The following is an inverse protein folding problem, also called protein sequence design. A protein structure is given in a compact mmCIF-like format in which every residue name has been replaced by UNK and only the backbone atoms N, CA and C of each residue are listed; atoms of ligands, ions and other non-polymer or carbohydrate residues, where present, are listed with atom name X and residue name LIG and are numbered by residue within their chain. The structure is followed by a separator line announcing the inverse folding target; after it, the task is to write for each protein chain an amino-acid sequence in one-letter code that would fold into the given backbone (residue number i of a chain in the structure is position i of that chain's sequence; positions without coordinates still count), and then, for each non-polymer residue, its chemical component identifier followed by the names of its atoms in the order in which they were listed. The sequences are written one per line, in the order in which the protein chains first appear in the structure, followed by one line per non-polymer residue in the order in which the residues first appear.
data_IF_691352944097
#
_entry.id   IF_691352944097
#
_cell.length_a   1.000
_cell.length_b   1.000
_cell.length_c   1.000
_cell.angle_alpha   90.00
_cell.angle_beta   90.00
_cell.angle_gamma   90.00
#
_symmetry.space_group_name_H-M   'P 1'
#
loop_
_entity.id
_entity.type
_entity.pdbx_description
1 polymer ?
#
# COMPACT_ATOMS: atom_id res chain seq x y z
N UNK A 1 -0.24 -14.82 5.89
CA UNK A 1 -1.62 -13.85 6.36
C UNK A 1 -2.03 -13.19 4.96
N UNK A 2 -0.80 -12.83 4.38
CA UNK A 2 -1.79 -11.67 3.06
C UNK A 2 -2.56 -12.65 2.32
N UNK A 3 -2.51 -13.42 2.15
CA UNK A 3 -3.07 -14.10 0.76
C UNK A 3 -4.83 -14.09 1.17
N UNK A 4 -4.90 -14.34 2.23
CA UNK A 4 -6.37 -14.44 2.63
C UNK A 4 -6.76 -13.07 3.13
N UNK A 5 -6.46 -12.17 2.97
CA UNK A 5 -6.89 -11.02 2.76
C UNK A 5 -6.95 -10.21 1.21
N UNK A 6 -5.70 -10.57 0.74
CA UNK A 6 -5.81 -10.61 -0.70
C UNK A 6 -6.60 -11.29 -1.81
N UNK A 7 -7.51 -12.38 -1.48
CA UNK A 7 -8.02 -13.29 -1.92
C UNK A 7 -9.68 -12.90 -1.50
N UNK A 8 -9.76 -12.57 -0.26
CA UNK A 8 -11.12 -11.32 0.17
C UNK A 8 -11.21 -10.06 -0.76
N UNK A 9 -10.14 -9.25 -0.99
CA UNK A 9 -10.30 -8.62 -1.76
C UNK A 9 -10.84 -8.50 -3.09
N UNK A 10 -10.13 -9.40 -3.59
CA UNK A 10 -10.33 -9.80 -5.05
C UNK A 10 -11.70 -10.48 -5.42
N UNK A 11 -12.14 -11.46 -4.10
CA UNK A 11 -13.47 -11.35 -4.30
C UNK A 11 -14.88 -10.17 -4.39
N UNK A 12 -13.93 -9.13 -3.26
CA UNK A 12 -14.85 -8.18 -3.05
C UNK A 12 -15.14 -7.00 -4.32
N UNK A 13 -13.80 -7.24 -4.78
CA UNK A 13 -13.95 -5.47 -5.75
C UNK A 13 -13.03 -6.15 -7.66
N UNK A 14 -13.66 -6.39 -8.69
CA UNK A 14 -13.07 -6.47 -9.67
C UNK A 14 -13.18 -4.50 -10.33
N UNK A 15 -12.21 -4.71 -11.26
CA UNK A 15 -11.94 -3.42 -11.83
C UNK A 15 -13.12 -3.12 -12.79
N UNK A 16 -13.66 -1.55 -12.19
CA UNK A 16 -14.91 -1.12 -12.59
C UNK A 16 -14.57 -0.56 -13.69
N UNK A 17 -15.58 0.04 -14.82
CA UNK A 17 -15.24 0.88 -16.29
C UNK A 17 -16.19 1.82 -15.95
N UNK A 18 -17.53 1.33 -15.40
CA UNK A 18 -19.00 1.92 -15.36
C UNK A 18 -19.26 2.34 -13.93
N UNK A 19 -20.27 3.21 -13.49
CA UNK A 19 -20.62 3.72 -12.05
C UNK A 19 -21.59 2.79 -11.60
N UNK A 20 -22.54 2.10 -11.95
CA UNK A 20 -23.15 1.40 -11.40
C UNK A 20 -22.31 0.03 -10.56
N UNK A 21 -21.24 -0.13 -11.17
CA UNK A 21 -20.26 -1.05 -10.49
C UNK A 21 -19.37 -0.38 -9.66
N UNK A 22 -18.89 0.44 -9.54
CA UNK A 22 -18.39 1.23 -8.70
C UNK A 22 -18.94 1.43 -7.31
N UNK A 23 -20.45 1.88 -7.50
CA UNK A 23 -21.59 2.13 -7.00
C UNK A 23 -21.40 0.58 -6.02
N UNK A 24 -21.39 -0.32 -6.77
CA UNK A 24 -22.22 -1.96 -6.13
C UNK A 24 -20.56 -2.35 -4.93
N UNK A 25 -19.63 -2.15 -5.68
CA UNK A 25 -18.53 -2.32 -5.18
C UNK A 25 -17.95 -1.39 -3.61
N UNK A 26 -18.28 -0.59 -3.88
CA UNK A 26 -17.88 0.24 -2.46
C UNK A 26 -18.97 0.34 -1.43
N UNK A 27 -20.13 -0.26 -1.62
CA UNK A 27 -21.13 -0.59 -0.91
C UNK A 27 -20.73 -2.24 -0.41
N UNK A 28 -20.22 -2.93 -1.19
CA UNK A 28 -19.73 -4.98 -0.64
C UNK A 28 -18.66 -4.21 0.43
N UNK A 29 -17.33 -3.05 -0.03
CA UNK A 29 -16.60 -3.17 0.52
C UNK A 29 -16.92 -2.54 1.98
N UNK A 30 -17.77 -1.71 2.32
CA UNK A 30 -18.47 -1.03 3.47
C UNK A 30 -18.92 -2.39 4.27
N UNK A 31 -19.77 -3.22 3.68
CA UNK A 31 -20.53 -3.85 4.43
C UNK A 31 -19.59 -4.93 4.83
N UNK A 32 -18.70 -5.35 4.30
CA UNK A 32 -17.15 -6.28 4.99
C UNK A 32 -16.73 -5.54 5.77
N UNK A 33 -15.93 -4.81 5.69
CA UNK A 33 -15.32 -3.64 6.46
C UNK A 33 -16.10 -3.51 7.67
N UNK A 34 -17.34 -3.43 7.82
CA UNK A 34 -18.16 -2.78 8.69
C UNK A 34 -18.53 -4.45 9.79
N UNK A 35 -18.44 -5.56 9.05
CA UNK A 35 -18.75 -6.44 9.71
C UNK A 35 -17.24 -7.24 10.35
N UNK A 36 -16.21 -6.52 10.18
CA UNK A 36 -14.79 -6.75 10.60
C UNK A 36 -15.00 -5.88 11.48
N UNK A 37 -15.60 -4.50 12.09
CA UNK A 37 -15.43 -3.98 12.79
C UNK A 37 -16.51 -4.39 13.95
N UNK A 38 -18.04 -5.19 13.70
CA UNK A 38 -18.33 -5.54 14.75
C UNK A 38 -17.69 -6.89 15.38
N UNK A 39 -16.92 -7.59 14.57
CA UNK A 39 -15.98 -8.88 15.33
C UNK A 39 -14.94 -8.47 16.12
N UNK A 40 -14.54 -7.24 15.40
CA UNK A 40 -13.42 -6.57 16.83
C UNK A 40 -14.23 -5.98 17.87
N UNK A 41 -14.86 -5.50 17.90
CA UNK A 41 -15.82 -4.92 19.34
C UNK A 41 -16.42 -5.98 20.17
N UNK A 42 -16.95 -7.13 19.25
CA UNK A 42 -16.95 -8.24 19.90
C UNK A 42 -15.90 -9.19 20.77
N UNK A 43 -14.74 -9.34 20.05
CA UNK A 43 -13.20 -9.78 20.79
C UNK A 43 -13.59 -8.83 21.80
N UNK A 44 -12.78 -7.58 21.72
CA UNK A 44 -12.81 -6.89 23.29
C UNK A 44 -14.25 -6.58 24.61
N UNK A 45 -14.91 -7.34 24.03
CA UNK A 45 -16.22 -7.39 24.68
C UNK A 45 -15.57 -8.63 25.62
N UNK A 46 -15.09 -10.01 25.29
CA UNK A 46 -15.04 -11.00 25.90
C UNK A 46 -13.83 -10.69 26.61
N UNK A 47 -12.61 -9.93 25.63
CA UNK A 47 -11.46 -9.54 26.57
C UNK A 47 -11.58 -8.87 28.13
N UNK A 48 -12.74 -8.06 27.88
CA UNK A 48 -13.49 -7.39 28.81
C UNK A 48 -13.93 -8.17 30.12
N UNK A 49 -14.45 -9.38 29.80
CA UNK A 49 -15.15 -10.36 30.74
C UNK A 49 -14.28 -11.40 31.43
N UNK A 50 -13.17 -11.23 30.98
CA UNK A 50 -12.30 -12.35 31.58
C UNK A 50 -11.58 -12.37 32.94
N UNK A 51 -12.35 -11.25 33.18
CA UNK A 51 -11.22 -10.89 34.70
C UNK A 51 -9.82 -11.15 35.17
N UNK A 52 -9.58 -10.39 36.03
CA UNK A 52 -7.88 -10.55 36.62
C UNK A 52 -7.18 -9.47 36.13
N UNK A 53 -7.65 -8.83 35.05
CA UNK A 53 -6.97 -7.58 34.57
C UNK A 53 -6.17 -6.31 35.27
N UNK A 54 -5.19 -5.44 35.12
CA UNK A 54 -4.52 -4.56 35.78
C UNK A 54 -5.78 -3.80 35.33
N UNK A 55 -5.85 -2.38 36.79
CA UNK A 55 -6.47 -1.51 36.62
C UNK A 55 -6.23 -0.51 34.82
N UNK A 56 -4.83 -0.39 35.10
CA UNK A 56 -4.27 -0.04 33.83
C UNK A 56 -4.56 -0.76 32.65
N UNK A 57 -4.89 -1.97 32.36
CA UNK A 57 -5.34 -2.81 31.22
C UNK A 57 -6.86 -2.75 30.63
N UNK A 58 -7.81 -3.13 31.91
CA UNK A 58 -8.59 -2.52 32.23
C UNK A 58 -9.42 -1.06 31.41
N UNK A 59 -8.56 -0.07 32.01
CA UNK A 59 -9.25 1.71 31.32
C UNK A 59 -8.62 1.64 30.23
N UNK A 60 -7.94 0.65 29.62
CA UNK A 60 -7.73 1.29 28.02
C UNK A 60 -8.19 -0.20 27.24
N UNK A 61 -8.80 -1.09 27.86
CA UNK A 61 -9.60 -1.78 26.73
C UNK A 61 -10.79 -1.17 26.73
N UNK A 62 -11.61 -0.38 28.17
CA UNK A 62 -12.48 0.19 28.10
C UNK A 62 -12.60 1.26 26.47
N UNK A 63 -11.59 2.52 26.92
CA UNK A 63 -10.90 2.96 26.10
C UNK A 63 -10.89 2.85 24.45
N UNK A 64 -10.55 1.44 24.31
CA UNK A 64 -10.61 1.04 22.81
C UNK A 64 -11.77 0.55 22.03
N UNK A 65 -12.65 -0.05 23.12
CA UNK A 65 -13.93 0.05 23.04
C UNK A 65 -15.01 0.54 22.70
N UNK A 66 -14.66 2.28 23.52
CA UNK A 66 -15.62 3.22 23.00
C UNK A 66 -15.10 4.08 21.22
N UNK A 67 -13.76 4.05 21.17
CA UNK A 67 -13.22 4.63 20.25
C UNK A 67 -13.77 3.59 19.36
N UNK A 68 -14.04 1.92 19.55
CA UNK A 68 -14.24 1.19 18.62
C UNK A 68 -15.83 1.50 17.91
N UNK A 69 -16.60 1.56 18.99
CA UNK A 69 -18.23 1.51 18.87
C UNK A 69 -18.27 3.05 18.16
N UNK A 70 -17.63 4.07 18.49
CA UNK A 70 -17.87 5.42 17.83
C UNK A 70 -17.34 5.25 16.02
N UNK A 71 -16.37 4.21 15.84
CA UNK A 71 -15.97 3.97 14.46
C UNK A 71 -17.16 3.42 14.18
N UNK A 72 -17.87 2.79 14.35
CA UNK A 72 -19.10 1.44 13.92
C UNK A 72 -20.10 2.50 13.66
N UNK A 73 -20.50 3.31 14.69
CA UNK A 73 -21.70 4.23 14.69
C UNK A 73 -21.34 5.02 13.38
N UNK A 74 -20.36 5.71 12.93
CA UNK A 74 -19.56 6.40 11.92
C UNK A 74 -19.77 5.86 10.43
N UNK A 75 -19.26 4.51 10.42
CA UNK A 75 -19.41 3.75 9.25
C UNK A 75 -20.39 3.06 8.90
N UNK A 76 -21.47 2.99 9.85
CA UNK A 76 -22.60 3.03 9.54
C UNK A 76 -23.50 3.80 8.68
N UNK A 77 -23.64 4.99 8.93
CA UNK A 77 -23.90 6.26 8.42
C UNK A 77 -23.26 6.81 7.27
N UNK A 78 -21.97 6.02 6.79
CA UNK A 78 -21.27 6.50 5.79
C UNK A 78 -22.13 5.91 4.64
N UNK A 79 -23.00 6.38 3.82
CA UNK A 79 -23.34 6.31 2.55
C UNK A 79 -22.90 6.98 1.11
N UNK A 80 -22.54 6.75 0.13
CA UNK A 80 -22.64 6.80 -1.23
C UNK A 80 -23.63 7.37 -0.94
N UNK A 81 -23.99 8.79 -1.60
CA UNK A 81 -24.84 9.64 -1.74
C UNK A 81 -24.77 10.88 -3.05
N UNK A 82 -25.20 10.99 -3.58
CA UNK A 82 -25.16 11.77 -5.12
C UNK A 82 -25.99 12.68 -4.82
N UNK A 83 -26.02 14.48 -5.30
CA UNK A 83 -27.46 15.16 -5.10
C UNK A 83 -27.95 15.38 -6.62
N UNK A 84 -29.02 15.17 -6.64
CA UNK A 84 -29.60 15.62 -7.80
C UNK A 84 -29.09 16.43 -8.79
N UNK A 85 -28.77 15.69 -9.51
CA UNK A 85 -28.39 16.74 -11.10
C UNK A 85 -26.80 16.80 -10.86
N UNK A 86 -25.92 16.12 -10.13
CA UNK A 86 -24.48 16.05 -10.00
C UNK A 86 -23.88 15.18 -11.06
N UNK A 87 -23.03 15.94 -11.84
CA UNK A 87 -22.59 15.32 -13.48
C UNK A 87 -22.19 14.32 -13.24
N UNK A 88 -22.44 13.01 -14.31
CA UNK A 88 -21.77 11.78 -14.38
C UNK A 88 -20.16 11.68 -14.24
N UNK A 89 -19.72 13.09 -14.68
CA UNK A 89 -18.05 12.44 -14.20
C UNK A 89 -17.57 13.05 -12.77
N UNK A 90 -18.36 13.69 -12.20
CA UNK A 90 -17.88 13.98 -10.92
C UNK A 90 -18.41 12.75 -10.12
N UNK A 91 -19.56 11.83 -10.19
CA UNK A 91 -20.36 10.94 -9.28
C UNK A 91 -19.25 10.33 -9.59
N UNK A 92 -18.79 9.53 -10.66
CA UNK A 92 -17.46 8.91 -10.94
C UNK A 92 -16.25 8.99 -10.57
N UNK A 93 -15.80 10.15 -10.08
CA UNK A 93 -14.88 10.46 -9.53
C UNK A 93 -14.87 10.00 -7.99
N UNK A 94 -16.13 10.91 -7.58
CA UNK A 94 -16.52 10.75 -6.12
C UNK A 94 -16.43 9.60 -5.76
N UNK A 95 -17.42 8.23 -6.72
CA UNK A 95 -17.36 6.71 -6.64
C UNK A 95 -16.01 6.07 -6.01
N UNK A 96 -15.11 6.29 -7.46
CA UNK A 96 -13.64 6.46 -7.18
C UNK A 96 -13.54 6.71 -6.12
N UNK A 97 -12.88 7.60 -5.70
CA UNK A 97 -12.25 8.14 -4.66
C UNK A 97 -13.03 7.42 -3.18
N UNK A 98 -14.03 7.07 -3.03
CA UNK A 98 -14.79 6.40 -2.33
C UNK A 98 -14.59 5.30 -1.92
N UNK A 99 -14.62 4.45 -2.77
CA UNK A 99 -13.86 2.82 -3.28
C UNK A 99 -12.39 2.89 -2.60
N UNK A 100 -11.68 3.65 -2.64
CA UNK A 100 -10.10 3.57 -2.51
C UNK A 100 -10.22 3.65 -0.87
N UNK A 101 -10.90 4.54 -0.62
CA UNK A 101 -10.91 5.02 0.66
C UNK A 101 -11.15 3.70 1.86
N UNK A 102 -12.61 3.00 1.02
CA UNK A 102 -13.18 1.70 1.75
C UNK A 102 -12.20 0.69 1.33
N UNK A 103 -11.36 0.49 0.75
CA UNK A 103 -10.43 -0.68 0.13
C UNK A 103 -9.41 -0.69 1.59
N UNK A 104 -9.02 0.37 1.94
CA UNK A 104 -7.95 1.26 2.82
C UNK A 104 -8.49 0.57 4.16
N UNK A 105 -9.67 1.17 4.67
CA UNK A 105 -10.49 1.17 5.80
C UNK A 105 -10.82 -0.54 5.91
N UNK A 106 -11.33 -1.17 4.99
CA UNK A 106 -11.04 -2.58 4.92
C UNK A 106 -10.10 -3.88 5.32
N UNK A 107 -8.84 -2.98 4.24
CA UNK A 107 -7.47 -3.77 5.19
C UNK A 107 -7.11 -3.40 6.29
N UNK A 108 -7.25 -2.12 6.83
CA UNK A 108 -6.80 -1.62 8.19
C UNK A 108 -7.70 -2.13 9.42
N UNK A 109 -9.25 -2.48 9.24
CA UNK A 109 -10.11 -3.56 9.53
C UNK A 109 -9.67 -4.83 9.91
N UNK A 110 -9.10 -5.27 8.84
CA UNK A 110 -8.38 -6.57 8.36
C UNK A 110 -7.72 -6.91 9.50
N UNK A 111 -6.54 -5.68 9.54
CA UNK A 111 -5.21 -5.71 10.40
C UNK A 111 -5.99 -5.38 12.03
N UNK A 112 -6.76 -4.78 12.46
CA UNK A 112 -7.23 -4.74 13.73
C UNK A 112 -7.95 -5.93 14.17
N UNK A 113 -8.24 -6.23 13.57
CA UNK A 113 -9.31 -8.13 13.91
C UNK A 113 -8.06 -9.01 14.23
N UNK A 114 -6.64 -9.23 13.31
CA UNK A 114 -5.77 -10.24 13.58
C UNK A 114 -5.08 -9.45 14.93
N UNK A 115 -4.86 -8.24 15.20
CA UNK A 115 -4.46 -7.42 16.71
C UNK A 115 -4.83 -7.96 17.52
N UNK A 116 -6.37 -8.13 17.51
CA UNK A 116 -6.83 -7.99 18.60
C UNK A 116 -7.10 -9.64 19.25
N UNK A 117 -7.03 -10.31 18.09
CA UNK A 117 -6.48 -11.82 18.67
C UNK A 117 -5.09 -12.00 19.27
N UNK A 118 -4.22 -11.34 18.82
CA UNK A 118 -2.85 -11.66 19.42
C UNK A 118 -3.16 -10.70 20.72
N UNK A 119 -3.94 -10.00 20.83
CA UNK A 119 -3.92 -8.99 21.89
C UNK A 119 -4.48 -9.90 23.15
N UNK A 120 -5.83 -10.54 22.71
CA UNK A 120 -6.61 -11.16 23.50
C UNK A 120 -5.25 -12.63 24.26
N UNK A 121 -4.52 -13.31 23.25
CA UNK A 121 -3.58 -13.94 23.51
C UNK A 121 -2.66 -13.83 24.76
N UNK A 122 -2.20 -12.75 24.25
CA UNK A 122 -1.49 -11.28 25.78
C UNK A 122 -2.09 -10.58 26.80
N UNK A 123 -3.41 -10.74 27.12
CA UNK A 123 -3.86 -10.63 27.81
C UNK A 123 -3.79 -12.01 29.22
N UNK A 124 -3.90 -13.30 28.68
CA UNK A 124 -3.82 -14.59 29.21
C UNK A 124 -2.21 -14.76 29.52
N UNK A 125 -1.42 -14.53 28.93
CA UNK A 125 0.30 -14.91 29.47
C UNK A 125 1.63 -14.27 29.00
N UNK A 126 1.35 -12.94 28.86
CA UNK A 126 2.47 -12.32 28.92
C UNK A 126 2.56 -10.87 29.79
N UNK A 127 3.35 -9.93 29.60
CA UNK A 127 3.66 -9.11 31.05
C UNK A 127 3.23 -7.87 30.57
N UNK A 128 2.59 -7.25 31.67
CA UNK A 128 1.79 -5.94 31.51
C UNK A 128 2.58 -5.02 30.25
N UNK A 129 3.73 -4.95 30.04
CA UNK A 129 4.45 -4.18 28.86
C UNK A 129 4.32 -4.48 27.77
N UNK A 130 4.38 -5.83 27.55
CA UNK A 130 3.93 -6.27 25.88
C UNK A 130 2.50 -5.76 25.65
N UNK A 131 2.04 -6.62 26.64
CA UNK A 131 0.13 -6.20 26.27
C UNK A 131 -0.15 -4.16 25.93
N UNK A 132 0.22 -4.10 27.08
CA UNK A 132 0.16 -1.83 26.65
C UNK A 132 0.94 -1.62 25.23
N UNK A 133 2.25 -2.11 24.94
CA UNK A 133 2.26 -2.00 23.18
C UNK A 133 1.83 -2.54 22.35
N UNK A 134 1.46 -3.66 22.69
CA UNK A 134 0.04 -3.80 21.48
C UNK A 134 -1.29 -3.33 21.35
N UNK A 135 -1.46 -2.59 22.66
CA UNK A 135 -2.49 -2.28 23.33
C UNK A 135 -2.28 -0.80 22.04
N UNK A 136 -1.21 0.05 21.62
CA UNK A 136 -0.71 1.07 21.36
C UNK A 136 -0.70 0.66 19.62
N UNK A 137 -0.62 -0.10 19.28
CA UNK A 137 -0.29 -0.84 17.84
C UNK A 137 -2.28 -0.57 17.90
N UNK A 138 -2.93 -1.27 18.68
CA UNK A 138 -4.86 -1.44 17.80
C UNK A 138 -4.75 -0.06 18.26
N UNK A 139 -4.48 0.72 18.92
CA UNK A 139 -5.17 2.48 18.94
C UNK A 139 -4.61 2.92 17.94
N UNK A 140 -3.46 3.18 17.51
CA UNK A 140 -3.02 3.56 15.99
C UNK A 140 -3.87 3.33 14.68
N UNK A 141 -3.78 2.15 14.61
CA UNK A 141 -5.11 1.10 13.64
C UNK A 141 -6.28 2.04 13.67
N UNK A 142 -6.97 2.06 14.85
CA UNK A 142 -8.35 2.53 14.87
C UNK A 142 -8.38 4.15 15.11
N UNK A 143 -6.78 4.63 15.09
CA UNK A 143 -6.99 6.46 14.48
C UNK A 143 -6.98 6.29 13.41
N UNK A 144 -5.98 5.93 12.31
CA UNK A 144 -6.38 5.63 11.29
C UNK A 144 -7.05 5.39 9.97
N UNK A 145 -8.12 4.42 10.85
CA UNK A 145 -9.36 4.07 10.39
C UNK A 145 -10.35 5.22 10.35
N UNK A 146 -10.30 5.97 11.45
CA UNK A 146 -11.00 7.23 11.64
C UNK A 146 -10.74 8.45 11.08
N UNK A 147 -9.53 8.85 10.93
CA UNK A 147 -9.09 9.84 9.95
C UNK A 147 -9.87 8.82 8.10
N UNK A 148 -9.52 8.16 8.06
CA UNK A 148 -9.56 7.40 6.99
C UNK A 148 -11.10 8.03 6.50
N UNK A 149 -11.96 7.63 7.32
CA UNK A 149 -13.25 7.87 7.14
C UNK A 149 -13.90 9.12 7.62
N UNK A 150 -12.93 10.23 8.08
CA UNK A 150 -13.19 11.77 8.01
C UNK A 150 -12.77 12.03 6.55
N UNK A 151 -11.33 11.81 5.85
CA UNK A 151 -11.35 11.98 4.94
C UNK A 151 -12.24 11.76 3.18
N UNK A 152 -12.95 10.05 3.69
CA UNK A 152 -13.75 9.89 2.80
C UNK A 152 -15.26 10.81 2.54
N UNK A 153 -15.50 11.54 4.08
CA UNK A 153 -16.69 12.38 3.77
C UNK A 153 -16.01 13.56 3.53
N UNK A 154 -14.76 13.84 3.23
CA UNK A 154 -14.37 15.45 2.92
C UNK A 154 -14.01 15.05 1.43
N UNK A 155 -14.18 14.19 0.50
CA UNK A 155 -14.14 13.56 -0.84
C UNK A 155 -15.20 13.77 -1.54
N UNK A 156 -16.59 13.65 -0.13
CA UNK A 156 -17.79 13.46 -0.78
C UNK A 156 -18.10 14.77 -1.00
N UNK A 157 -17.51 16.04 -0.81
CA UNK A 157 -17.64 17.40 -0.45
C UNK A 157 -16.75 18.19 -1.19
N UNK A 158 -16.16 17.99 -1.41
CA UNK A 158 -14.42 18.91 -2.01
C UNK A 158 -14.30 17.55 -2.35
N UNK A 159 -14.42 18.20 -4.48
CA UNK A 159 -13.78 16.97 -5.38
C UNK A 159 -12.26 17.33 -5.78
N UNK A 160 -12.14 16.18 -4.93
CA UNK A 160 -10.28 16.21 -5.46
C UNK A 160 -10.50 14.88 -6.40
N UNK A 161 -9.32 15.00 -7.45
CA UNK A 161 -9.18 13.93 -8.46
C UNK A 161 -8.40 12.88 -7.84
N UNK A 162 -8.94 11.81 -8.93
CA UNK A 162 -8.52 10.41 -7.87
C UNK A 162 -7.39 10.26 -7.88
N UNK A 163 -6.39 11.28 -8.43
CA UNK A 163 -4.92 11.13 -8.81
C UNK A 163 -4.43 11.88 -7.49
N UNK A 164 -4.92 12.94 -7.14
CA UNK A 164 -4.49 13.80 -5.82
C UNK A 164 -5.38 12.57 -4.55
N UNK A 165 -6.45 11.99 -4.31
CA UNK A 165 -6.77 11.38 -3.25
C UNK A 165 -5.53 10.03 -3.34
N UNK A 166 -5.13 9.74 -4.65
CA UNK A 166 -4.41 8.38 -4.53
C UNK A 166 -3.24 8.84 -4.07
N UNK A 167 -2.60 9.80 -4.76
CA UNK A 167 -0.93 10.24 -3.75
C UNK A 167 -0.98 10.79 -2.65
N UNK A 168 -2.28 11.16 -2.00
CA UNK A 168 -2.22 11.72 -0.41
C UNK A 168 -2.54 10.48 0.47
N UNK A 169 -3.08 9.29 -0.39
CA UNK A 169 -2.86 8.30 0.61
C UNK A 169 -1.95 7.39 0.33
N UNK A 170 -1.11 7.27 -0.83
CA UNK A 170 0.44 6.62 -1.28
C UNK A 170 1.31 7.00 -0.17
N UNK A 171 0.86 8.56 0.66
CA UNK A 171 2.21 8.46 1.97
C UNK A 171 1.98 7.75 2.62
N UNK A 172 1.14 7.15 3.15
CA UNK A 172 0.62 6.81 4.66
C UNK A 172 0.19 5.38 4.37
N UNK A 173 -1.02 4.85 3.13
CA UNK A 173 -0.94 3.99 3.33
C UNK A 173 -0.95 2.48 1.74
N UNK A 174 0.68 3.05 1.51
CA UNK A 174 0.49 2.35 -0.12
C UNK A 174 0.82 0.97 -0.09
N UNK A 175 1.21 0.25 1.35
CA UNK A 175 0.81 -1.40 1.41
C UNK A 175 -0.24 -1.64 0.77
N UNK A 176 -1.48 -0.87 1.61
CA UNK A 176 -2.33 -1.10 1.04
C UNK A 176 -3.21 -0.83 0.28
N UNK A 177 -2.86 0.17 -1.09
CA UNK A 177 -2.83 0.62 -2.19
C UNK A 177 -2.28 -0.71 -2.97
N UNK A 178 -1.12 -1.02 -2.87
CA UNK A 178 -0.51 -2.05 -3.57
C UNK A 178 -1.47 -3.43 -3.40
N UNK A 179 -1.81 -3.88 -2.21
CA UNK A 179 -2.92 -4.84 -2.14
C UNK A 179 -3.92 -4.53 -3.13
N UNK A 180 -4.42 -3.25 -3.26
CA UNK A 180 -5.60 -2.89 -4.16
C UNK A 180 -5.20 -3.13 -5.68
N UNK A 181 -4.29 -2.93 -5.57
CA UNK A 181 -3.48 -3.08 -7.28
C UNK A 181 -3.52 -4.77 -7.79
N UNK A 182 -2.98 -4.92 -6.71
CA UNK A 182 -2.65 -7.01 -6.85
C UNK A 182 -4.31 -7.45 -7.19
N UNK A 183 -5.16 -7.18 -6.07
CA UNK A 183 -6.39 -7.49 -5.89
C UNK A 183 -7.37 -6.98 -7.27
N UNK A 184 -6.53 -6.39 -7.89
CA UNK A 184 -7.45 -5.62 -9.17
C UNK A 184 -8.46 -4.34 -8.97
N UNK A 185 -8.13 -4.14 -8.04
CA UNK A 185 -9.52 -2.80 -7.62
C UNK A 185 -8.52 -1.64 -8.48
N UNK A 186 -7.72 -1.62 -8.16
CA UNK A 186 -7.03 0.03 -9.11
C UNK A 186 -6.60 0.19 -10.34
N UNK A 187 -6.84 -1.16 -11.04
CA UNK A 187 -6.27 -1.49 -12.40
C UNK A 187 -7.40 -0.11 -13.16
N UNK A 188 -6.82 0.77 -14.22
CA UNK A 188 -7.14 2.15 -14.75
C UNK A 188 -7.86 2.63 -13.77
N UNK A 189 -7.03 2.98 -12.13
CA UNK A 189 -7.64 3.96 -11.70
C UNK A 189 -6.39 4.57 -11.98
N UNK A 190 -5.09 4.38 -11.84
CA UNK A 190 -4.00 5.11 -11.57
C UNK A 190 -3.73 5.76 -13.00
N UNK A 191 -3.70 7.07 -13.27
CA UNK A 191 -3.58 7.82 -14.15
C UNK A 191 -2.15 8.73 -13.66
N UNK A 192 -1.41 8.42 -15.09
CA UNK A 192 -0.36 9.41 -15.20
C UNK A 192 -0.05 9.80 -16.45
N UNK A 193 -0.02 11.58 -16.25
CA UNK A 193 -0.58 12.44 -17.53
C UNK A 193 1.30 13.30 -17.36
N UNK A 194 2.09 13.60 -18.35
CA UNK A 194 3.22 13.88 -18.71
C UNK A 194 2.91 15.67 -18.37
N UNK A 195 3.40 16.27 -17.85
CA UNK A 195 2.53 17.65 -17.14
C UNK A 195 3.67 18.54 -18.34
N UNK A 196 2.50 19.60 -19.13
CA UNK A 196 3.08 20.44 -20.16
C UNK A 196 4.13 21.95 -20.01
N UNK A 197 4.28 21.58 -18.47
CA UNK A 197 5.00 22.89 -17.58
C UNK A 197 6.41 22.59 -16.59
N UNK A 198 5.49 22.35 -15.54
CA UNK A 198 6.28 22.05 -14.07
C UNK A 198 5.62 20.38 -13.72
N UNK A 199 6.84 20.10 -13.03
CA UNK A 199 6.62 18.59 -12.62
C UNK A 199 7.19 17.40 -13.15
N UNK A 200 7.62 17.51 -14.61
CA UNK A 200 8.73 16.90 -15.27
C UNK A 200 9.30 15.58 -13.72
N UNK A 201 10.14 16.35 -13.13
CA UNK A 201 10.53 15.41 -12.37
C UNK A 201 9.84 14.27 -11.38
N UNK A 202 8.55 14.64 -10.91
CA UNK A 202 7.72 13.77 -10.14
C UNK A 202 7.02 12.79 -11.22
N UNK A 203 6.87 13.23 -12.09
CA UNK A 203 6.77 12.61 -13.52
C UNK A 203 7.54 11.03 -13.93
N UNK A 204 8.88 11.73 -14.03
CA UNK A 204 9.09 10.34 -14.27
C UNK A 204 9.80 9.85 -13.22
N UNK A 205 9.32 10.06 -11.95
CA UNK A 205 10.16 9.57 -10.83
C UNK A 205 8.69 8.42 -10.57
N UNK A 206 7.48 8.88 -10.54
CA UNK A 206 6.50 7.59 -10.60
C UNK A 206 6.27 6.80 -11.56
N UNK A 207 6.80 7.88 -13.23
CA UNK A 207 6.92 6.24 -14.14
C UNK A 207 7.83 5.30 -14.18
N UNK A 208 9.12 5.75 -13.31
CA UNK A 208 10.39 5.08 -13.30
C UNK A 208 9.52 3.55 -11.84
N UNK A 209 8.97 4.17 -11.33
CA UNK A 209 8.62 2.79 -10.04
C UNK A 209 7.82 2.02 -10.21
N UNK A 210 6.37 2.99 -11.72
CA UNK A 210 5.39 1.68 -12.36
C UNK A 210 6.10 0.93 -13.37
N UNK A 211 7.27 1.26 -14.01
CA UNK A 211 8.14 0.90 -15.20
C UNK A 211 9.19 -0.54 -13.84
N UNK A 212 9.63 -0.13 -12.59
CA UNK A 212 10.20 -1.60 -12.09
C UNK A 212 8.96 -2.53 -11.76
N UNK A 213 8.07 -2.01 -11.36
CA UNK A 213 7.29 -2.74 -10.35
C UNK A 213 6.58 -3.82 -11.60
N UNK A 214 6.54 -3.46 -12.91
CA UNK A 214 6.40 -4.01 -13.57
C UNK A 214 7.67 -4.91 -14.57
N UNK A 215 8.42 -4.33 -14.48
CA UNK A 215 9.73 -5.72 -14.34
C UNK A 215 9.91 -6.49 -13.43
N UNK A 216 9.63 -6.67 -12.14
CA UNK A 216 9.69 -7.20 -11.25
C UNK A 216 8.19 -8.27 -11.61
N UNK A 217 7.47 -8.04 -12.27
CA UNK A 217 6.35 -9.05 -12.39
C UNK A 217 6.57 -9.77 -13.17
N UNK A 218 7.63 -9.90 -13.76
CA UNK A 218 8.31 -11.04 -15.05
C UNK A 218 8.97 -12.40 -14.08
N UNK A 219 9.02 -12.09 -12.80
CA UNK A 219 9.84 -12.77 -11.71
C UNK A 219 10.97 -12.80 -12.02
N UNK A 220 11.07 -12.87 -10.68
CA UNK A 220 13.11 -12.87 -10.78
C UNK A 220 13.01 -13.98 -10.50
N UNK A 221 12.84 -15.60 -10.76
CA UNK A 221 12.97 -16.93 -11.82
C UNK A 221 13.45 -16.45 -12.62
N UNK A 222 13.14 -15.52 -13.89
CA UNK A 222 13.20 -15.30 -14.97
C UNK A 222 14.47 -14.34 -14.96
N UNK A 223 15.33 -14.06 -13.77
CA UNK A 223 15.98 -12.90 -13.31
C UNK A 223 17.25 -13.04 -14.48
N UNK A 224 17.78 -14.43 -15.06
CA UNK A 224 18.76 -14.82 -16.00
C UNK A 224 18.29 -14.01 -17.43
N UNK A 225 17.31 -14.12 -17.82
CA UNK A 225 16.69 -13.50 -19.04
C UNK A 225 16.99 -12.10 -19.27
N UNK A 226 17.22 -11.38 -20.14
CA UNK A 226 16.75 -10.12 -20.25
C UNK A 226 15.73 -9.80 -20.79
N UNK A 227 14.97 -8.36 -20.15
CA UNK A 227 13.44 -8.30 -20.43
C UNK A 227 13.75 -7.97 -22.09
N UNK A 228 12.86 -7.42 -22.91
CA UNK A 228 13.06 -6.69 -23.66
C UNK A 228 12.06 -5.47 -23.42
N UNK A 229 13.11 -3.81 -23.69
CA UNK A 229 12.17 -2.83 -23.64
C UNK A 229 10.75 -2.66 -24.09
N UNK A 230 10.32 -3.35 -25.15
CA UNK A 230 8.91 -3.29 -25.84
C UNK A 230 8.44 -4.08 -25.16
N UNK A 231 8.69 -5.43 -24.36
CA UNK A 231 7.87 -6.59 -23.65
C UNK A 231 7.30 -5.86 -22.38
N UNK A 232 8.61 -4.89 -22.02
CA UNK A 232 7.79 -4.09 -20.53
C UNK A 232 7.41 -3.13 -20.70
N UNK A 233 7.02 -2.48 -21.88
CA UNK A 233 6.11 -1.26 -22.34
C UNK A 233 4.78 -1.82 -22.47
N UNK A 234 4.87 -2.89 -23.12
CA UNK A 234 3.64 -3.78 -23.82
C UNK A 234 3.23 -4.07 -21.93
N UNK A 235 3.42 -4.83 -21.61
CA UNK A 235 3.16 -5.15 -19.70
C UNK A 235 2.84 -4.00 -18.96
N UNK A 236 3.37 -2.45 -19.10
CA UNK A 236 3.17 -1.64 -18.47
C UNK A 236 1.91 -1.02 -18.97
N UNK A 237 1.43 -1.30 -20.21
CA UNK A 237 0.01 -0.33 -20.94
C UNK A 237 -0.90 -1.26 -20.75
N UNK A 238 -0.83 -2.28 -20.79
CA UNK A 238 -1.80 -3.50 -20.12
C UNK A 238 -2.01 -3.21 -18.61
N UNK A 239 -1.28 -3.37 -17.82
CA UNK A 239 -1.45 -3.16 -16.55
C UNK A 239 -1.69 -1.83 -16.14
N UNK A 240 -1.65 -0.51 -16.29
CA UNK A 240 -1.67 0.62 -15.95
C UNK A 240 -2.03 1.14 -17.54
N UNK A 241 -3.13 1.04 -18.29
CA UNK A 241 -4.20 1.32 -19.41
C UNK A 241 -4.42 3.03 -19.33
N UNK A 242 -4.51 4.06 -17.91
CA UNK A 242 -4.15 5.26 -18.32
C UNK A 242 -2.90 5.32 -17.74
N UNK A 243 -2.16 4.94 -17.65
CA UNK A 243 -0.33 5.58 -17.95
C UNK A 243 -0.14 6.53 -19.37
N UNK A 244 -0.16 7.11 -19.42
CA UNK A 244 -0.41 8.13 -20.88
C UNK A 244 1.29 8.32 -20.99
N UNK A 245 2.23 7.65 -21.65
CA UNK A 245 3.48 7.49 -21.20
C UNK A 245 4.17 6.98 -23.03
N UNK A 246 4.76 8.18 -23.63
CA UNK A 246 5.41 8.06 -24.72
C UNK A 246 6.66 6.98 -25.31
N UNK A 247 6.82 6.18 -26.17
CA UNK A 247 8.13 5.33 -26.29
C UNK A 247 9.18 5.77 -24.88
N UNK A 248 9.48 7.27 -25.34
CA UNK A 248 10.74 7.95 -25.11
C UNK A 248 10.46 8.66 -23.79
N UNK A 249 9.51 8.49 -23.36
CA UNK A 249 9.46 8.50 -21.80
C UNK A 249 9.60 7.70 -20.89
N UNK A 250 9.03 6.45 -21.33
CA UNK A 250 9.71 4.97 -21.11
C UNK A 250 10.89 4.63 -20.85
N UNK A 251 11.89 5.28 -22.04
CA UNK A 251 13.22 4.83 -22.54
C UNK A 251 13.95 5.75 -21.04
N UNK A 252 13.41 7.21 -21.21
CA UNK A 252 13.76 7.89 -20.15
C UNK A 252 14.24 7.74 -18.72
N UNK A 253 12.98 7.27 -18.33
CA UNK A 253 12.65 6.73 -16.97
C UNK A 253 13.40 5.24 -16.76
N UNK A 254 13.48 4.46 -17.99
CA UNK A 254 14.15 2.82 -17.60
C UNK A 254 16.04 3.47 -17.88
N UNK A 255 16.58 4.52 -18.58
CA UNK A 255 17.74 5.10 -18.53
C UNK A 255 17.90 5.57 -17.31
N UNK A 256 17.40 6.56 -16.65
CA UNK A 256 17.38 6.56 -14.80
C UNK A 256 17.30 5.73 -13.97
N UNK A 257 16.26 4.74 -13.98
CA UNK A 257 16.62 3.69 -13.14
C UNK A 257 17.97 3.11 -13.38
N UNK A 258 18.66 2.90 -14.44
CA UNK A 258 20.12 2.07 -15.06
C UNK A 258 21.14 2.89 -14.12
N UNK A 259 20.81 4.13 -14.59
CA UNK A 259 21.99 5.30 -13.68
C UNK A 259 21.67 5.15 -12.31
N UNK A 260 20.41 4.86 -11.81
CA UNK A 260 20.82 4.57 -10.55
C UNK A 260 20.71 2.94 -10.05
N UNK A 261 21.27 2.19 -10.60
CA UNK A 261 21.55 1.00 -10.28
C UNK A 261 20.37 0.08 -9.91
N UNK A 262 19.22 0.90 -10.09
CA UNK A 262 18.05 -0.15 -10.25
C UNK A 262 17.63 -1.77 -11.58
N UNK A 263 18.46 -1.23 -12.30
CA UNK A 263 18.27 -2.29 -13.68
C UNK A 263 19.81 -2.07 -14.60
N UNK A 264 20.32 -2.98 -15.37
CA UNK A 264 20.94 -3.03 -16.29
C UNK A 264 20.09 -2.76 -17.62
N UNK A 265 20.46 -1.84 -18.29
CA UNK A 265 19.98 -1.02 -19.62
C UNK A 265 21.18 -1.59 -20.61
N UNK A 266 21.28 -2.33 -21.83
CA UNK A 266 21.89 -2.88 -22.63
C UNK A 266 21.46 -2.96 -24.09
N UNK A 267 22.36 -2.96 -25.01
CA UNK A 267 21.74 -2.83 -26.45
C UNK A 267 22.54 -4.03 -27.60
N UNK A 268 21.17 -4.73 -28.05
CA UNK A 268 22.21 -5.65 -28.65
C UNK A 268 22.26 -5.65 -30.48
N UNK A 269 23.07 -6.14 -31.02
CA UNK A 269 23.22 -6.08 -32.24
C UNK A 269 22.27 -5.21 -33.63
N UNK A 270 21.25 -5.84 -33.17
CA UNK A 270 19.95 -4.94 -33.73
C UNK A 270 19.49 -4.28 -33.30
N UNK A 271 20.39 -2.92 -32.19
CA UNK A 271 19.80 -1.57 -31.78
C UNK A 271 18.43 -2.17 -30.59
N UNK A 272 18.17 -3.40 -30.44
CA UNK A 272 17.31 -3.22 -29.30
C UNK A 272 17.40 -3.63 -27.86
N UNK A 273 16.87 -2.17 -27.17
CA UNK A 273 17.17 -2.40 -25.66
C UNK A 273 16.68 -3.34 -25.25
N UNK A 274 17.53 -3.78 -23.92
CA UNK A 274 17.26 -4.79 -23.08
C UNK A 274 17.37 -4.69 -21.73
N UNK A 275 16.65 -4.83 -20.95
CA UNK A 275 16.28 -4.60 -19.23
C UNK A 275 17.00 -5.90 -18.84
N UNK A 276 17.73 -5.82 -17.81
CA UNK A 276 18.30 -7.20 -16.87
C UNK A 276 17.79 -6.49 -15.48
N UNK A 277 16.98 -7.08 -14.83
CA UNK A 277 17.19 -7.05 -13.39
C UNK A 277 18.07 -8.12 -12.55
N UNK A 278 19.48 -8.63 -13.47
CA UNK A 278 20.41 -9.71 -12.88
C UNK A 278 21.08 -8.48 -11.16
N UNK A 279 21.07 -9.30 -10.13
CA UNK A 279 22.36 -8.85 -9.29
C UNK A 279 23.50 -8.88 -9.77
N UNK A 280 24.03 -7.37 -10.26
CA UNK A 280 25.43 -6.96 -10.09
C UNK A 280 25.84 -7.18 -8.76
N UNK A 281 26.79 -6.74 -8.38
CA UNK A 281 27.67 -6.56 -7.22
C UNK A 281 27.57 -5.39 -6.92
N UNK A 282 26.56 -4.68 -7.22
CA UNK A 282 25.82 -3.11 -7.26
C UNK A 282 25.08 -3.72 -5.76
N UNK A 283 25.30 -1.88 -5.14
CA UNK A 283 25.18 -2.21 -3.45
C UNK A 283 23.37 -2.26 -3.82
N UNK A 284 22.91 -1.26 -4.46
CA UNK A 284 20.81 -1.89 -5.31
C UNK A 284 20.75 -3.31 -4.76
N UNK A 285 21.42 -3.92 -5.71
CA UNK A 285 20.89 -5.24 -5.66
C UNK A 285 21.16 -6.41 -4.17
N UNK A 286 22.29 -5.55 -3.47
CA UNK A 286 22.71 -6.23 -2.12
C UNK A 286 21.27 -5.67 -1.20
N UNK A 287 20.78 -4.98 -1.32
CA UNK A 287 19.53 -4.04 -0.68
C UNK A 287 18.33 -5.18 -0.87
N UNK A 288 18.02 -5.53 -2.56
CA UNK A 288 17.15 -6.02 -2.91
C UNK A 288 16.95 -7.37 -2.72
N UNK A 289 18.25 -8.13 -2.98
CA UNK A 289 17.93 -9.64 -2.47
C UNK A 289 18.37 -9.88 -0.84
N UNK A 290 18.41 -8.77 -0.20
CA UNK A 290 18.17 -8.56 1.37
C UNK A 290 16.58 -8.77 1.72
N UNK A 291 16.04 -7.52 0.92
CA UNK A 291 14.51 -7.60 0.66
C UNK A 291 13.39 -8.19 0.38
N UNK A 292 14.12 -9.29 -0.20
CA UNK A 292 13.18 -10.40 -1.42
C UNK A 292 12.37 -11.37 -0.09
N UNK A 293 13.33 -11.71 0.70
CA UNK A 293 12.94 -12.37 1.63
C UNK A 293 11.70 -12.13 3.11
N UNK A 294 12.02 -10.94 2.81
CA UNK A 294 10.65 -9.90 3.65
C UNK A 294 9.87 -8.98 3.45
N UNK A 295 10.02 -8.26 2.12
CA UNK A 295 9.50 -7.39 1.18
C UNK A 295 10.19 -6.31 2.03
N UNK A 296 10.58 -6.45 3.33
CA UNK A 296 11.37 -4.96 3.99
C UNK A 296 12.16 -5.12 4.85
N UNK A 297 13.14 -4.37 5.18
CA UNK A 297 14.42 -3.99 5.88
C UNK A 297 14.56 -3.08 7.04
N UNK A 298 15.05 -3.02 7.45
CA UNK A 298 15.50 -1.65 8.67
C UNK A 298 17.13 -1.78 8.48
N UNK A 299 17.43 -0.55 9.20
CA UNK A 299 18.68 0.32 8.66
C UNK A 299 20.18 -1.10 9.33
N UNK A 300 19.70 -1.34 10.72
CA UNK A 300 19.88 -1.90 11.50
C UNK A 300 20.96 -3.41 10.60
N UNK A 301 19.38 -3.78 10.28
CA UNK A 301 19.73 -5.23 9.19
C UNK A 301 20.43 -5.42 8.34
N UNK A 302 20.57 -3.94 7.57
CA UNK A 302 21.40 -3.84 6.46
C UNK A 302 22.76 -3.79 6.60
N UNK A 303 22.98 -2.65 7.78
CA UNK A 303 24.35 -2.45 8.61
C UNK A 303 24.88 -4.14 8.93
N UNK A 304 24.43 -4.78 9.34
CA UNK A 304 24.87 -6.41 10.21
C UNK A 304 24.99 -7.39 8.86
N UNK A 305 24.13 -7.24 7.87
CA UNK A 305 24.36 -8.67 7.18
C UNK A 305 25.10 -8.21 5.52
N UNK A 306 25.57 -6.99 5.88
CA UNK A 306 26.72 -5.79 4.69
C UNK A 306 27.95 -5.36 5.14
N UNK A 307 27.97 -5.54 6.44
CA UNK A 307 28.79 -4.81 7.24
C UNK A 307 29.06 -2.98 6.45
N UNK A 308 28.33 -2.63 6.11
CA UNK A 308 28.38 -1.33 5.35
C UNK A 308 27.94 -0.48 7.01
N UNK A 309 28.93 0.63 7.05
CA UNK A 309 29.16 2.08 8.04
C UNK A 309 27.08 2.27 7.88
N UNK A 310 26.79 2.72 8.79
CA UNK A 310 24.77 3.31 9.34
C UNK A 310 25.35 4.53 8.34
N UNK A 311 25.76 4.87 7.81
CA UNK A 311 25.75 6.39 6.63
C UNK A 311 25.52 5.57 5.36
N UNK A 312 26.59 4.62 5.21
CA UNK A 312 26.52 4.47 3.66
C UNK A 312 25.04 3.07 3.23
N UNK A 313 24.83 2.39 4.45
CA UNK A 313 23.77 1.88 4.02
C UNK A 313 22.26 2.86 4.26
N UNK A 314 22.19 3.83 5.00
CA UNK A 314 21.04 5.02 4.97
C UNK A 314 21.15 5.48 3.25
N UNK A 315 22.22 5.82 3.20
CA UNK A 315 22.29 6.45 1.23
C UNK A 315 21.99 5.47 0.47
N UNK A 316 22.15 4.32 1.17
CA UNK A 316 22.25 3.24 -0.30
C UNK A 316 20.27 3.21 -0.07
N UNK A 317 19.70 3.14 1.25
CA UNK A 317 18.43 2.73 1.72
C UNK A 317 17.47 4.14 0.68
N UNK A 318 17.59 4.90 1.13
CA UNK A 318 17.75 6.42 0.97
C UNK A 318 17.45 6.73 -1.07
N UNK A 319 18.46 5.81 -1.22
CA UNK A 319 18.12 5.73 -3.18
C UNK A 319 16.72 5.03 -3.46
N UNK A 320 16.61 3.86 -3.14
CA UNK A 320 15.70 3.42 -2.90
C UNK A 320 14.14 4.27 -2.79
N UNK A 321 14.25 4.85 -1.52
CA UNK A 321 12.84 6.06 -1.15
C UNK A 321 13.21 7.15 -2.52
N UNK A 322 14.02 7.77 -2.78
CA UNK A 322 14.13 8.63 -3.68
C UNK A 322 13.77 8.59 -4.86
N UNK A 323 13.77 7.05 -5.76
CA UNK A 323 13.47 6.48 -6.87
C UNK A 323 12.25 5.90 -6.86
N UNK A 324 11.29 5.89 -5.95
CA UNK A 324 10.25 5.55 -5.41
C UNK A 324 10.17 4.15 -5.44
N UNK A 325 10.89 2.99 -5.24
CA UNK A 325 11.04 1.88 -4.96
C UNK A 325 11.03 1.13 -3.56
N UNK A 326 11.33 2.00 -2.34
CA UNK A 326 11.18 1.82 -0.94
C UNK A 326 10.53 2.76 -0.80
N UNK A 327 9.71 2.51 0.51
CA UNK A 327 9.13 3.79 1.83
C UNK A 327 9.75 3.36 3.08
N UNK A 328 10.23 4.05 3.25
CA UNK A 328 10.56 4.90 4.71
C UNK A 328 9.58 4.95 5.42
N UNK A 329 9.90 4.23 6.59
CA UNK A 329 8.31 4.42 7.95
C UNK A 329 9.49 4.31 9.26
N UNK A 330 9.89 5.14 9.93
CA UNK A 330 10.01 5.63 11.03
C UNK A 330 9.10 5.52 12.17
N UNK A 331 8.98 4.35 12.41
CA UNK A 331 7.80 4.46 13.66
C UNK A 331 8.95 3.86 15.13
N UNK A 332 8.68 4.87 15.60
CA UNK A 332 9.59 5.15 17.40
C UNK A 332 9.74 3.82 18.06
N UNK A 333 8.92 2.47 17.68
CA UNK A 333 8.90 1.08 18.35
C UNK A 333 9.51 0.16 17.86
N UNK A 334 9.78 0.50 16.25
CA UNK A 334 10.67 -0.63 15.66
C UNK A 334 11.72 -0.07 15.00
N UNK A 335 11.98 0.88 14.84
CA UNK A 335 12.98 1.54 14.41
C UNK A 335 12.70 2.01 13.17
N UNK A 336 14.12 2.63 12.08
CA UNK A 336 13.37 2.45 10.69
C UNK A 336 13.64 1.77 9.87
N UNK A 337 12.09 1.37 8.85
CA UNK A 337 12.09 0.36 8.38
C UNK A 337 11.87 0.94 6.81
N UNK A 338 12.63 0.08 6.38
CA UNK A 338 11.90 0.42 4.47
C UNK A 338 11.18 -0.53 3.92
N UNK A 339 10.34 -0.24 3.21
CA UNK A 339 9.34 -1.26 2.52
C UNK A 339 10.02 -1.53 1.19
N UNK A 340 9.87 -2.27 0.31
CA UNK A 340 9.57 -3.07 -1.10
C UNK A 340 8.55 -3.51 -1.42
N UNK A 341 7.70 -2.69 -1.87
CA UNK A 341 6.72 -2.69 -2.35
C UNK A 341 6.61 -3.87 -3.06
N UNK A 342 7.53 -3.77 -4.25
CA UNK A 342 7.39 -4.36 -5.74
C UNK A 342 8.15 -6.21 -5.10
N UNK A 343 8.56 -6.71 -3.93
CA UNK A 343 8.63 -7.70 -3.83
C UNK A 343 8.51 -8.55 -2.57
N UNK A 344 7.24 -7.92 -2.72
CA UNK A 344 6.29 -8.49 -1.62
C UNK A 344 5.70 -9.73 -2.21
N UNK A 345 6.26 -10.71 -1.89
CA UNK A 345 5.94 -11.77 -2.78
C UNK A 345 4.72 -12.47 -1.97
N UNK A 346 3.25 -12.79 -2.83
CA UNK A 346 2.47 -13.60 -2.99
C UNK A 346 2.76 -15.23 -2.25
N UNK A 347 2.76 -15.30 -1.22
CA UNK A 347 3.52 -16.55 -0.40
C UNK A 347 2.09 -16.58 0.97
#
# INVERSE_FOLDING_TARGET
MSDLKTNALKELVSTPKDLNKLILYEANLKKAYLLLLFDCRTSLLNSLQGGGLSPRIDRLLRQLKTRLDSLIDRARYDELRFRPGTAASVRKTTANNCLLYNFIIFSRAWDLKDYLKEFDSLLLFSEEAQTLDKAKSILRIITDIDDLLSNKENVKTNIQSTEEVTNSLYERFNRELELAETAGALKGIIKLEKPKLLGKSKYFKQLGSLILKVAFSFGIEHAEEPISLIALTTRLNDTYPRVRAEPKDIFKAVESLAENGFLYLTKDEHDVYWISLKPSESEANVILSLAEKKGSLTLEEVVRETNWSLKKAKSELDKFVTAGCAIKDDNYSSGLIYYFPALQNEE
#
